data_IF_349076465415
#
_entry.id   IF_349076465415
#
_cell.length_a   1.000
_cell.length_b   1.000
_cell.length_c   1.000
_cell.angle_alpha   90.00
_cell.angle_beta   90.00
_cell.angle_gamma   90.00
#
_symmetry.space_group_name_H-M   'P 1'
#
loop_
_entity.id
_entity.type
_entity.pdbx_description
1 polymer ?
#
# COMPACT_ATOMS: atom_id res chain seq x y z
N UNK A 1 -21.39 53.71 -34.09
CA UNK A 1 -21.15 52.60 -34.41
C UNK A 1 -19.94 52.13 -33.78
N UNK A 2 -19.54 51.96 -32.35
CA UNK A 2 -18.63 51.30 -31.68
C UNK A 2 -18.40 49.73 -31.87
N UNK A 3 -17.36 49.19 -32.35
CA UNK A 3 -17.14 47.43 -32.57
C UNK A 3 -16.46 47.21 -31.19
N UNK A 4 -16.73 46.55 -30.84
CA UNK A 4 -16.05 46.17 -29.21
C UNK A 4 -15.41 44.85 -29.53
N UNK A 5 -13.90 44.73 -30.17
CA UNK A 5 -13.42 43.75 -30.28
C UNK A 5 -13.27 42.72 -28.91
N UNK A 6 -14.02 41.49 -28.79
CA UNK A 6 -13.56 40.65 -27.61
C UNK A 6 -12.52 39.70 -28.33
N UNK A 7 -11.07 40.01 -27.36
CA UNK A 7 -10.06 38.98 -27.75
C UNK A 7 -10.60 37.65 -26.86
N UNK A 8 -10.43 36.69 -27.07
CA UNK A 8 -10.17 35.47 -27.05
C UNK A 8 -8.79 34.96 -25.71
N UNK A 9 -9.01 35.04 -24.46
CA UNK A 9 -8.12 34.29 -23.51
C UNK A 9 -7.87 33.21 -23.51
N UNK A 10 -6.93 33.38 -24.51
CA UNK A 10 -5.80 31.98 -24.80
C UNK A 10 -5.34 31.24 -23.20
N UNK A 11 -6.29 30.68 -22.21
CA UNK A 11 -5.59 29.97 -21.08
C UNK A 11 -4.43 28.69 -21.33
N UNK A 12 -3.14 29.13 -21.55
CA UNK A 12 -1.95 28.22 -21.68
C UNK A 12 -2.00 27.69 -20.46
N UNK A 13 -2.33 26.07 -20.57
CA UNK A 13 -1.92 24.50 -19.80
C UNK A 13 -0.72 24.80 -19.70
N UNK A 14 -0.49 25.22 -18.73
CA UNK A 14 0.63 24.79 -17.96
C UNK A 14 1.34 22.88 -17.65
N UNK A 15 2.37 22.59 -18.29
CA UNK A 15 2.35 21.25 -18.51
C UNK A 15 2.68 20.37 -16.88
N UNK A 16 1.95 19.86 -16.78
CA UNK A 16 1.46 19.28 -15.76
C UNK A 16 3.25 18.37 -15.81
N UNK A 17 4.12 18.65 -14.93
CA UNK A 17 5.45 17.89 -14.09
C UNK A 17 5.34 16.53 -14.21
N UNK A 18 5.96 15.81 -14.90
CA UNK A 18 5.97 14.09 -14.22
C UNK A 18 6.32 14.47 -13.07
N UNK A 19 5.77 12.98 -13.07
CA UNK A 19 5.90 12.28 -11.38
C UNK A 19 7.36 11.92 -11.12
N UNK A 20 8.17 12.00 -9.97
CA UNK A 20 9.40 11.65 -9.67
C UNK A 20 9.16 10.52 -8.85
N UNK A 21 10.05 9.68 -8.42
CA UNK A 21 10.41 9.17 -7.89
C UNK A 21 10.64 9.55 -5.72
N UNK A 22 11.10 10.54 -5.86
CA UNK A 22 11.11 11.68 -4.98
C UNK A 22 9.48 12.15 -4.16
N UNK A 23 8.60 12.36 -4.91
CA UNK A 23 7.14 12.75 -5.30
C UNK A 23 6.33 11.68 -4.24
N UNK A 24 6.67 10.90 -4.96
CA UNK A 24 5.93 9.09 -4.37
C UNK A 24 6.51 8.92 -2.74
N UNK A 25 8.18 8.85 -2.61
CA UNK A 25 8.27 8.61 -1.42
C UNK A 25 8.21 9.77 -0.64
N UNK A 26 7.53 11.08 -0.85
CA UNK A 26 7.18 12.16 -0.27
C UNK A 26 5.69 12.16 0.11
N UNK A 27 4.92 11.12 -0.79
CA UNK A 27 3.94 10.68 -0.13
C UNK A 27 4.02 9.65 0.67
N UNK A 28 4.78 8.31 0.44
CA UNK A 28 4.45 7.59 1.63
C UNK A 28 5.24 7.96 2.56
N UNK A 29 5.81 8.78 3.11
CA UNK A 29 6.95 9.24 4.09
C UNK A 29 5.71 10.17 4.76
N UNK A 30 4.56 11.17 4.08
CA UNK A 30 4.03 11.76 4.58
C UNK A 30 2.86 11.21 5.06
N UNK A 31 2.73 10.08 4.64
CA UNK A 31 1.25 8.74 4.96
C UNK A 31 1.84 8.18 6.34
N UNK A 32 1.99 8.70 7.53
CA UNK A 32 2.20 8.42 8.63
C UNK A 32 1.22 7.52 9.14
N UNK A 33 0.09 7.25 9.19
CA UNK A 33 -1.05 6.54 9.34
C UNK A 33 -1.90 6.56 8.27
N UNK A 34 -3.13 5.37 8.51
CA UNK A 34 -3.92 5.35 7.41
C UNK A 34 -4.55 4.09 7.43
N UNK A 35 -5.87 4.00 7.12
CA UNK A 35 -7.05 3.03 7.31
C UNK A 35 -7.79 3.17 5.81
N UNK A 36 -8.26 1.86 5.74
CA UNK A 36 -8.95 1.56 4.84
C UNK A 36 -9.69 0.29 4.68
N UNK A 37 -10.56 0.36 3.27
CA UNK A 37 -11.34 -1.13 3.58
C UNK A 37 -10.29 -1.70 1.99
N UNK A 38 -9.99 -2.81 2.48
CA UNK A 38 -9.71 -3.60 1.29
C UNK A 38 -10.31 -4.53 0.26
N UNK A 39 -9.81 -5.22 -0.65
CA UNK A 39 -9.84 -6.58 -1.45
C UNK A 39 -8.92 -7.23 -1.78
N UNK A 40 -8.71 -8.31 -1.28
CA UNK A 40 -7.51 -8.63 -2.19
C UNK A 40 -7.77 -10.09 -3.24
N UNK A 41 -7.15 -10.35 -3.97
CA UNK A 41 -7.19 -11.18 -4.97
C UNK A 41 -5.79 -12.44 -4.96
N UNK A 42 -6.12 -13.99 -4.39
CA UNK A 42 -5.17 -14.04 -4.79
C UNK A 42 -4.64 -15.08 -6.28
N UNK A 43 -3.84 -15.75 -6.00
CA UNK A 43 -3.21 -16.39 -7.68
C UNK A 43 -4.31 -17.57 -8.02
N UNK A 44 -4.96 -17.84 -6.59
CA UNK A 44 -6.12 -19.25 -7.24
C UNK A 44 -7.60 -18.26 -6.88
N UNK A 45 -7.45 -16.92 -7.42
CA UNK A 45 -8.85 -16.22 -7.90
C UNK A 45 -9.77 -16.18 -6.87
N UNK A 46 -9.87 -16.32 -5.82
CA UNK A 46 -10.22 -16.43 -4.94
C UNK A 46 -9.80 -14.68 -4.40
N UNK A 47 -11.35 -13.66 -3.91
CA UNK A 47 -11.23 -12.69 -2.94
C UNK A 47 -11.72 -12.48 -1.90
N UNK A 48 -10.98 -11.89 -1.18
CA UNK A 48 -10.94 -11.63 0.31
C UNK A 48 -11.19 -10.03 0.65
N UNK A 49 -12.35 -10.12 1.03
CA UNK A 49 -11.86 -8.39 1.80
C UNK A 49 -12.09 -8.18 3.38
N UNK A 50 -11.61 -6.78 3.86
CA UNK A 50 -11.25 -6.33 4.83
C UNK A 50 -11.21 -5.11 5.64
N UNK A 51 -10.54 -4.96 6.92
CA UNK A 51 -9.96 -3.62 6.88
C UNK A 51 -8.35 -3.41 7.22
N UNK A 52 -7.95 -2.47 6.58
CA UNK A 52 -6.65 -2.22 6.42
C UNK A 52 -6.22 -1.28 7.66
N UNK A 53 -5.04 -1.45 8.45
CA UNK A 53 -5.34 -0.50 8.90
C UNK A 53 -3.03 -0.65 8.85
N UNK A 54 -2.47 0.69 8.84
CA UNK A 54 -0.90 1.03 8.82
C UNK A 54 -0.62 2.12 9.57
N UNK A 55 0.56 1.94 10.07
CA UNK A 55 1.15 2.90 11.07
C UNK A 55 2.40 2.66 10.85
N UNK A 56 3.30 3.79 10.55
CA UNK A 56 4.58 3.57 10.23
C UNK A 56 5.45 3.92 11.41
N UNK A 57 6.69 3.29 11.88
CA UNK A 57 7.44 2.44 10.45
C UNK A 57 6.97 0.92 10.97
N UNK A 58 6.84 0.03 10.20
CA UNK A 58 6.80 -1.30 10.26
C UNK A 58 5.06 -1.93 11.02
N UNK A 59 4.17 -1.18 11.13
CA UNK A 59 2.89 -1.62 11.50
C UNK A 59 2.06 -1.65 10.64
N UNK A 60 1.13 -2.68 10.57
CA UNK A 60 0.17 -3.08 9.59
C UNK A 60 -0.85 -4.15 10.10
N UNK A 61 -2.14 -3.84 9.88
CA UNK A 61 -2.79 -4.96 10.03
C UNK A 61 -4.16 -5.46 9.11
N UNK A 62 -4.30 -6.87 8.90
CA UNK A 62 -4.80 -6.85 7.50
C UNK A 62 -6.45 -7.55 8.27
N UNK A 63 -7.38 -7.07 8.61
CA UNK A 63 -8.10 -7.78 9.33
C UNK A 63 -9.18 -8.34 8.42
N UNK A 64 -9.85 -9.54 8.36
CA UNK A 64 -10.52 -10.14 6.75
C UNK A 64 -11.77 -10.42 8.06
N UNK A 65 -12.64 -9.93 6.50
CA UNK A 65 -14.08 -9.86 6.93
C UNK A 65 -14.76 -11.37 6.68
N UNK A 66 -14.16 -12.24 6.00
CA UNK A 66 -14.83 -13.57 5.34
C UNK A 66 -14.10 -14.46 5.88
N UNK A 67 -13.20 -14.49 6.34
CA UNK A 67 -12.32 -15.52 6.60
C UNK A 67 -11.67 -15.29 8.19
N UNK A 68 -11.70 -16.30 8.64
CA UNK A 68 -10.90 -16.40 10.20
C UNK A 68 -9.86 -16.47 9.73
N UNK A 69 -8.70 -15.19 9.44
CA UNK A 69 -7.28 -14.81 9.37
C UNK A 69 -6.94 -13.26 9.70
N UNK A 70 -5.73 -13.22 10.15
CA UNK A 70 -5.25 -11.75 10.11
C UNK A 70 -3.87 -11.78 9.74
N UNK A 71 -3.37 -11.19 9.01
CA UNK A 71 -2.24 -10.65 8.85
C UNK A 71 -1.88 -9.18 9.63
N UNK A 72 -0.71 -9.15 10.37
CA UNK A 72 -0.40 -8.42 11.78
C UNK A 72 0.77 -8.29 11.43
N UNK A 73 1.50 -6.94 11.55
CA UNK A 73 2.81 -6.20 11.54
C UNK A 73 3.36 -5.76 12.66
N UNK A 74 3.82 -5.86 13.90
CA UNK A 74 4.00 -5.20 14.84
C UNK A 74 5.56 -4.11 14.87
N UNK A 75 6.33 -3.96 13.77
CA UNK A 75 7.25 -2.96 13.48
C UNK A 75 8.30 -4.01 13.39
N UNK A 76 8.64 -5.16 13.41
CA UNK A 76 9.81 -6.27 13.78
C UNK A 76 9.07 -7.12 12.97
N UNK A 77 8.31 -8.21 12.99
CA UNK A 77 7.52 -9.35 12.42
C UNK A 77 6.36 -9.25 12.15
N UNK A 78 6.17 -9.81 10.52
CA UNK A 78 5.04 -9.60 10.11
C UNK A 78 4.29 -11.35 10.42
N UNK A 79 3.30 -11.54 10.88
CA UNK A 79 2.66 -12.80 10.97
C UNK A 79 1.36 -12.78 10.40
N UNK A 80 1.53 -13.76 9.82
CA UNK A 80 -0.23 -14.96 9.08
C UNK A 80 -0.63 -15.59 10.34
N UNK A 81 -1.63 -15.48 10.84
CA UNK A 81 -2.68 -16.01 11.63
C UNK A 81 -3.96 -16.81 10.72
N UNK A 82 -3.97 -17.99 10.58
CA UNK A 82 -5.17 -18.67 10.61
C UNK A 82 -5.70 -19.47 11.62
N UNK A 83 -6.98 -19.19 11.73
CA UNK A 83 -7.58 -19.16 13.62
C UNK A 83 -8.51 -20.30 12.77
N UNK A 84 -8.93 -20.69 11.82
CA UNK A 84 -9.59 -22.10 11.38
C UNK A 84 -8.59 -23.16 11.81
N UNK A 85 -7.26 -23.17 11.02
CA UNK A 85 -6.70 -24.67 11.16
C UNK A 85 -5.38 -24.35 12.21
N UNK A 86 -5.79 -23.52 13.12
CA UNK A 86 -4.68 -22.68 14.15
C UNK A 86 -3.49 -23.22 13.44
N UNK A 87 -2.93 -22.17 12.41
CA UNK A 87 -1.81 -21.75 11.66
C UNK A 87 -1.33 -20.53 12.14
N UNK A 88 -0.03 -20.50 12.68
CA UNK A 88 0.85 -18.74 12.55
C UNK A 88 2.10 -19.33 11.94
N UNK A 89 2.24 -18.27 10.81
CA UNK A 89 3.60 -18.33 10.11
C UNK A 89 4.35 -16.76 9.74
N UNK A 90 5.54 -16.77 10.17
CA UNK A 90 5.84 -15.31 10.31
C UNK A 90 7.24 -15.02 9.88
N UNK A 91 7.50 -13.75 9.52
CA UNK A 91 8.52 -13.05 9.09
C UNK A 91 9.27 -11.96 8.83
N UNK A 92 10.17 -11.69 9.55
CA UNK A 92 11.07 -10.49 9.75
C UNK A 92 10.62 -9.16 8.42
N UNK A 93 9.52 -8.12 9.34
CA UNK A 93 9.37 -7.25 8.14
C UNK A 93 10.04 -7.16 7.22
N UNK A 94 11.20 -6.61 6.86
CA UNK A 94 12.59 -6.12 6.00
C UNK A 94 12.96 -7.19 5.32
N UNK A 95 12.30 -8.11 5.47
CA UNK A 95 12.24 -9.67 4.51
C UNK A 95 11.43 -9.72 3.89
N UNK A 96 9.94 -8.86 3.71
CA UNK A 96 8.84 -8.93 2.84
C UNK A 96 8.75 -8.11 1.84
N UNK A 97 8.05 -7.95 0.80
CA UNK A 97 7.80 -6.75 -0.36
C UNK A 97 7.46 -5.63 0.48
N UNK A 98 6.53 -5.66 1.50
CA UNK A 98 5.69 -4.83 2.05
C UNK A 98 6.63 -3.86 2.68
N UNK A 99 8.32 -4.24 3.04
CA UNK A 99 8.69 -3.17 3.52
C UNK A 99 9.22 -1.30 3.10
N UNK A 100 8.72 -2.10 1.79
CA UNK A 100 8.85 -0.13 0.92
C UNK A 100 7.44 0.45 1.16
N UNK A 101 6.78 -0.19 1.73
CA UNK A 101 5.11 0.48 1.52
C UNK A 101 5.08 0.84 3.64
N UNK A 102 6.21 0.33 4.58
CA UNK A 102 6.13 0.01 5.55
C UNK A 102 7.34 0.73 6.36
N UNK A 103 8.14 1.22 5.53
CA UNK A 103 9.65 2.51 5.79
C UNK A 103 8.98 3.34 6.61
N UNK A 104 9.81 3.67 7.10
CA UNK A 104 9.92 5.15 8.14
C UNK A 104 10.51 6.07 6.73
N UNK A 105 11.56 5.87 6.33
CA UNK A 105 12.23 6.41 5.11
C UNK A 105 12.19 5.84 4.04
N UNK A 106 11.74 5.73 2.91
CA UNK A 106 11.57 4.83 2.02
C UNK A 106 12.61 5.27 0.90
N UNK A 107 14.11 4.20 0.84
CA UNK A 107 14.98 4.54 -0.46
C UNK A 107 14.29 3.66 -1.45
N UNK A 108 13.63 4.43 -2.37
CA UNK A 108 13.26 3.65 -3.90
C UNK A 108 14.06 4.23 -4.77
N UNK A 109 14.96 5.32 -4.63
CA UNK A 109 15.92 5.00 -5.89
C UNK A 109 16.60 3.81 -6.53
N UNK A 110 17.30 3.01 -5.83
CA UNK A 110 17.82 1.81 -6.21
C UNK A 110 17.20 0.46 -6.77
N UNK A 111 15.42 0.57 -5.98
CA UNK A 111 14.75 -0.31 -6.42
C UNK A 111 13.40 -0.38 -7.52
N UNK A 112 13.34 1.07 -7.51
CA UNK A 112 11.90 1.45 -8.09
C UNK A 112 12.33 1.93 -9.62
N UNK A 113 11.35 1.77 -10.33
CA UNK A 113 10.73 2.53 -11.31
C UNK A 113 9.28 3.30 -11.76
N UNK A 114 8.97 4.31 -11.74
CA UNK A 114 7.41 4.42 -12.38
C UNK A 114 7.44 3.77 -13.59
N UNK A 115 6.03 3.20 -13.63
CA UNK A 115 5.87 2.45 -15.06
C UNK A 115 4.55 2.79 -15.82
N UNK A 116 3.43 3.76 -14.57
CA UNK A 116 2.60 4.54 -15.71
C UNK A 116 2.53 5.81 -15.15
N UNK A 117 2.66 6.82 -15.75
CA UNK A 117 1.80 8.37 -14.95
C UNK A 117 1.14 9.42 -15.97
N UNK A 118 -0.44 9.08 -15.56
CA UNK A 118 -1.17 9.41 -15.68
C UNK A 118 -2.03 10.84 -15.36
N UNK A 119 -2.73 11.42 -15.61
CA UNK A 119 -3.77 12.41 -15.20
C UNK A 119 -4.44 11.58 -14.03
N UNK A 120 -4.80 10.20 -13.41
CA UNK A 120 -5.81 9.79 -12.76
C UNK A 120 -4.34 9.39 -11.75
N UNK A 121 -3.16 8.89 -12.15
CA UNK A 121 -2.48 8.34 -10.89
C UNK A 121 -1.41 7.72 -11.38
N UNK A 122 -0.50 7.55 -10.64
CA UNK A 122 1.18 6.53 -11.18
C UNK A 122 0.82 5.53 -10.29
N UNK A 123 1.94 4.65 -11.12
CA UNK A 123 1.98 3.31 -11.07
C UNK A 123 3.54 3.00 -10.66
N UNK A 124 4.38 2.56 -9.55
CA UNK A 124 5.45 2.09 -9.40
C UNK A 124 5.97 0.99 -9.11
N UNK A 125 6.82 0.31 -10.39
CA UNK A 125 7.44 -1.16 -10.07
C UNK A 125 8.48 -1.09 -9.02
N UNK A 126 8.61 -2.14 -8.13
CA UNK A 126 10.11 -1.82 -7.49
C UNK A 126 10.77 -3.64 -6.77
N UNK A 127 11.57 -3.46 -7.07
CA UNK A 127 12.08 -4.66 -7.10
C UNK A 127 13.93 -4.76 -6.42
N UNK A 128 13.61 -5.23 -5.48
CA UNK A 128 15.12 -5.21 -5.07
C UNK A 128 15.94 -6.14 -5.98
N UNK A 129 16.87 -5.81 -6.92
CA UNK A 129 18.22 -6.77 -7.15
C UNK A 129 18.57 -7.35 -5.98
N UNK A 130 19.02 -7.31 -5.32
CA UNK A 130 19.95 -7.78 -4.15
C UNK A 130 19.10 -8.70 -3.70
N UNK A 131 17.78 -8.70 -3.64
CA UNK A 131 17.17 -9.82 -2.87
C UNK A 131 15.67 -10.44 -4.18
N UNK A 132 15.96 -10.89 -4.83
CA UNK A 132 15.17 -11.82 -5.68
C UNK A 132 13.85 -12.62 -5.43
N UNK A 133 14.35 -13.08 -4.45
CA UNK A 133 13.27 -14.19 -3.76
C UNK A 133 12.03 -13.14 -2.90
N UNK A 134 11.97 -11.26 -3.04
CA UNK A 134 11.43 -11.14 -2.83
C UNK A 134 9.93 -10.67 -3.71
N UNK A 135 10.62 -10.96 -5.26
CA UNK A 135 9.43 -10.74 -6.38
C UNK A 135 9.66 -9.18 -6.69
N UNK A 136 8.41 -8.57 -7.35
CA UNK A 136 8.00 -7.68 -7.83
C UNK A 136 6.84 -6.59 -6.89
N UNK A 137 6.95 -5.96 -6.68
CA UNK A 137 5.86 -4.96 -5.84
C UNK A 137 5.99 -3.83 -7.05
N UNK A 138 4.36 -3.61 -7.19
CA UNK A 138 3.98 -2.83 -8.34
C UNK A 138 2.64 -2.00 -7.37
N UNK A 139 3.30 -0.76 -6.90
CA UNK A 139 2.42 0.20 -5.77
C UNK A 139 1.59 1.32 -6.96
N UNK A 140 0.08 1.06 -6.22
CA UNK A 140 -0.67 2.27 -7.55
C UNK A 140 -0.83 3.58 -6.65
N UNK A 141 -0.86 4.34 -6.85
CA UNK A 141 -1.45 5.45 -6.24
C UNK A 141 -2.26 6.80 -7.26
N UNK A 142 -3.55 6.99 -6.88
CA UNK A 142 -4.36 7.72 -7.29
C UNK A 142 -3.82 9.29 -7.12
N UNK A 143 -4.14 9.97 -7.56
CA UNK A 143 -4.04 11.75 -7.47
C UNK A 143 -5.10 11.82 -6.78
N UNK A 144 -4.68 13.06 -5.21
CA UNK A 144 -5.41 12.87 -4.40
C UNK A 144 -4.70 15.08 -4.10
N UNK A 145 -5.72 15.58 -4.12
CA UNK A 145 -6.23 16.83 -3.39
C UNK A 145 -5.87 16.77 -1.95
N UNK A 146 -4.69 17.10 -1.33
CA UNK A 146 -4.42 17.45 0.35
C UNK A 146 -4.18 15.90 0.81
N UNK A 147 -3.67 14.88 -0.36
CA UNK A 147 -3.19 13.70 0.38
C UNK A 147 -1.95 13.76 -0.18
N UNK A 148 -0.98 13.60 1.14
CA UNK A 148 0.82 14.19 1.47
C UNK A 148 1.17 13.72 0.04
N UNK A 149 2.10 14.78 -0.68
CA UNK A 149 2.83 14.66 -2.33
C UNK A 149 1.65 14.88 -3.11
N UNK A 150 0.69 14.59 -2.88
CA UNK A 150 -0.89 15.36 -4.24
C UNK A 150 -1.25 13.90 -4.16
N UNK A 151 -0.15 12.61 -3.45
CA UNK A 151 -0.91 10.78 -4.26
C UNK A 151 -1.69 10.28 -2.77
N UNK A 152 -2.31 9.51 -3.10
CA UNK A 152 -3.03 8.41 -1.68
C UNK A 152 -3.01 7.27 -2.58
N UNK A 153 -2.04 6.36 -1.37
CA UNK A 153 -2.25 5.17 -1.85
C UNK A 153 -3.38 4.11 -2.19
N UNK A 154 -3.60 3.67 -3.43
CA UNK A 154 -4.92 2.72 -4.26
C UNK A 154 -4.77 1.62 -3.79
N UNK A 155 -3.54 1.02 -3.76
CA UNK A 155 -3.18 -0.51 -4.01
C UNK A 155 -2.17 -1.13 -4.21
N UNK A 156 -1.66 -2.19 -4.21
CA UNK A 156 -0.86 -3.03 -4.82
C UNK A 156 -0.95 -4.30 -5.64
N UNK A 157 0.38 -4.56 -6.11
CA UNK A 157 0.22 -6.13 -7.21
C UNK A 157 1.24 -6.71 -6.55
N UNK A 158 1.71 -7.63 -5.79
CA UNK A 158 3.03 -8.69 -5.07
C UNK A 158 2.61 -9.45 -6.65
N UNK A 159 4.10 -9.97 -6.96
CA UNK A 159 4.40 -11.01 -7.78
C UNK A 159 5.55 -11.67 -6.87
N UNK A 160 5.53 -12.97 -6.35
CA UNK A 160 6.71 -13.40 -5.56
C UNK A 160 7.55 -14.26 -6.72
N UNK A 161 8.86 -14.59 -6.16
CA UNK A 161 9.55 -15.17 -7.01
C UNK A 161 9.01 -16.76 -8.15
N UNK A 162 7.98 -17.18 -7.24
CA UNK A 162 7.59 -18.46 -7.89
C UNK A 162 6.62 -17.74 -8.73
N UNK A 163 6.19 -16.91 -9.10
CA UNK A 163 5.15 -16.14 -9.88
C UNK A 163 3.70 -16.37 -9.32
N UNK A 164 3.77 -16.41 -8.07
CA UNK A 164 2.61 -16.27 -7.15
C UNK A 164 1.60 -14.85 -7.57
N UNK A 165 0.79 -14.40 -7.75
CA UNK A 165 0.26 -13.50 -8.02
C UNK A 165 -1.03 -13.54 -6.60
N UNK A 166 -1.01 -12.08 -5.73
CA UNK A 166 -1.88 -11.42 -5.00
C UNK A 166 -1.68 -9.73 -5.62
N UNK A 167 -2.87 -9.36 -5.75
CA UNK A 167 -3.46 -8.23 -6.04
C UNK A 167 -4.36 -7.67 -4.80
N UNK A 168 -3.77 -6.21 -3.97
CA UNK A 168 -4.76 -5.51 -3.08
C UNK A 168 -5.19 -4.42 -3.79
N UNK A 169 -6.34 -4.28 -3.15
CA UNK A 169 -7.04 -3.28 -3.85
C UNK A 169 -7.73 -2.32 -2.42
N UNK A 170 -7.23 -0.85 -2.38
CA UNK A 170 -8.06 -0.13 -1.56
C UNK A 170 -9.24 1.41 -1.24
N UNK A 171 -9.82 0.74 -0.98
CA UNK A 171 -11.36 1.74 -1.24
C UNK A 171 -11.02 2.46 0.43
N UNK A 172 -12.25 3.88 0.27
CA UNK A 172 -12.35 4.44 1.80
C UNK A 172 -10.82 5.20 2.35
N UNK A 173 -10.01 5.16 1.77
CA UNK A 173 -8.28 5.31 2.49
C UNK A 173 -8.32 6.97 3.34
N UNK A 174 -7.75 6.97 3.75
CA UNK A 174 -7.74 7.76 4.89
C UNK A 174 -6.29 7.84 5.36
N UNK A 175 -6.28 8.85 4.86
CA UNK A 175 -4.37 9.06 5.44
C UNK A 175 -4.70 10.16 6.91
N UNK A 176 -3.43 10.04 7.71
CA UNK A 176 -3.60 10.04 9.08
C UNK A 176 -4.84 9.74 9.68
N UNK A 177 -5.42 8.91 9.84
CA UNK A 177 -6.44 8.25 10.58
C UNK A 177 -6.04 8.31 12.18
N UNK A 178 -6.95 8.04 13.04
CA UNK A 178 -6.40 7.93 14.74
C UNK A 178 -6.65 6.64 14.27
N UNK A 179 -5.62 5.90 15.28
CA UNK A 179 -5.64 4.05 15.28
C UNK A 179 -5.97 3.72 16.52
N UNK A 180 -5.96 5.00 17.43
CA UNK A 180 -6.97 4.40 18.83
C UNK A 180 -7.37 3.41 18.87
N UNK A 181 -7.75 2.52 19.72
CA UNK A 181 -8.09 0.99 19.61
C UNK A 181 -7.27 -0.05 18.62
N UNK A 182 -6.52 0.39 17.61
CA UNK A 182 -6.37 -0.81 16.32
C UNK A 182 -4.82 -1.52 17.41
N UNK A 183 -5.25 -2.72 17.99
CA UNK A 183 -4.29 -3.64 17.99
C UNK A 183 -3.53 -4.12 17.16
N UNK A 184 -1.81 -3.86 17.20
CA UNK A 184 -0.58 -4.26 16.12
C UNK A 184 -0.30 -5.56 16.88
N UNK A 185 -1.17 -6.49 17.55
CA UNK A 185 -1.08 -7.82 18.04
C UNK A 185 -2.05 -9.07 17.94
N UNK A 186 -1.78 -9.89 17.95
CA UNK A 186 -2.69 -11.08 18.38
C UNK A 186 -2.69 -12.16 19.19
N UNK A 187 -3.84 -12.98 19.34
CA UNK A 187 -3.68 -13.94 20.14
C UNK A 187 -3.42 -15.60 19.44
N UNK A 188 -2.58 -16.20 20.07
CA UNK A 188 -1.92 -17.04 19.54
C UNK A 188 -3.14 -18.16 19.39
N UNK A 189 -3.54 -18.76 18.19
CA UNK A 189 -4.56 -19.89 18.61
C UNK A 189 -3.95 -21.09 18.57
N UNK A 190 -2.54 -21.41 18.93
CA UNK A 190 -2.14 -22.39 19.40
C UNK A 190 -1.76 -22.81 20.92
N UNK A 191 -2.18 -21.58 21.43
CA UNK A 191 -2.03 -21.99 23.04
C UNK A 191 -3.18 -21.63 23.66
N UNK A 192 -4.83 -22.26 22.40
CA UNK A 192 -5.61 -22.08 23.30
C UNK A 192 -5.91 -24.23 23.03
N UNK A 193 -5.07 -24.79 23.50
CA UNK A 193 -5.26 -26.25 23.45
C UNK A 193 -6.23 -26.89 24.85
N UNK A 194 -6.79 -27.73 24.80
CA UNK A 194 -7.38 -28.01 25.89
C UNK A 194 -6.34 -28.59 27.16
N UNK A 195 -6.73 -27.58 28.13
CA UNK A 195 -5.78 -28.03 29.21
C UNK A 195 -6.57 -29.32 29.98
#
# INVERSE_FOLDING_TARGET
MKQLFLLPLLALAAPASATSLADIAVSLKGTTSLSADFTQAGADGRVLAGKLWLARPGKVRFQYNTAKMLLVGDGRTLSFIDYEVKQVSQWPVRRTPLQILLAAEPDLAPIARITADTPDGVEVAARDPKRPEFGTLSIRFVRAAGAPGGLALAGWTALDAQGGRSEVRLANVRSGASLAGVSFGFTDPRKDGPR
#
